data_IF_280599588534
#
_entry.id   IF_280599588534
#
_cell.length_a   1.000
_cell.length_b   1.000
_cell.length_c   1.000
_cell.angle_alpha   90.00
_cell.angle_beta   90.00
_cell.angle_gamma   90.00
#
_symmetry.space_group_name_H-M   'P 1'
#
loop_
_entity.id
_entity.type
_entity.pdbx_description
1 polymer ?
#
# COMPACT_ATOMS: atom_id res chain seq x y z
N UNK A 1 -7.60 11.57 -8.84
CA UNK A 1 -6.92 10.17 -8.75
C UNK A 1 -8.00 9.40 -8.57
N UNK A 2 -9.08 9.25 -8.12
CA UNK A 2 -10.35 8.39 -7.03
C UNK A 2 -10.57 8.67 -8.36
N UNK A 3 -11.52 9.24 -9.11
CA UNK A 3 -12.44 9.62 -10.29
C UNK A 3 -11.83 9.13 -11.49
N UNK A 4 -10.29 9.16 -12.04
CA UNK A 4 -10.17 8.69 -12.95
C UNK A 4 -9.93 7.44 -13.14
N UNK A 5 -9.47 6.40 -12.01
CA UNK A 5 -9.60 4.79 -11.45
C UNK A 5 -11.20 4.64 -11.77
N UNK A 6 -11.86 5.44 -11.22
CA UNK A 6 -13.17 4.36 -11.65
C UNK A 6 -13.64 4.77 -12.84
N UNK A 7 -13.21 5.91 -13.70
CA UNK A 7 -13.79 6.45 -14.83
C UNK A 7 -12.69 5.38 -15.83
N UNK A 8 -11.88 4.72 -15.32
CA UNK A 8 -10.89 3.54 -16.04
C UNK A 8 -11.68 2.33 -15.71
N UNK A 9 -12.00 2.17 -15.20
CA UNK A 9 -13.00 0.70 -14.54
C UNK A 9 -14.21 0.74 -15.22
N UNK A 10 -14.85 1.71 -15.42
CA UNK A 10 -16.17 1.94 -16.10
C UNK A 10 -15.84 1.87 -17.63
N UNK A 11 -15.05 2.04 -18.05
CA UNK A 11 -14.70 1.88 -19.64
C UNK A 11 -14.16 0.01 -19.82
N UNK A 12 -12.95 -0.09 -18.55
CA UNK A 12 -12.71 -1.40 -19.06
C UNK A 12 -13.95 -2.51 -18.89
N UNK A 13 -15.22 -2.26 -18.08
CA UNK A 13 -16.44 -2.54 -17.88
C UNK A 13 -17.50 -2.54 -18.64
N UNK A 14 -17.02 -1.23 -19.64
CA UNK A 14 -17.91 -1.18 -21.04
C UNK A 14 -17.67 -2.17 -22.16
N UNK A 15 -16.91 -1.51 -21.91
CA UNK A 15 -15.74 -2.24 -23.23
C UNK A 15 -15.87 -3.72 -23.37
N UNK A 16 -16.16 -4.59 -22.26
CA UNK A 16 -15.50 -5.94 -21.99
C UNK A 16 -17.37 -6.18 -22.32
N UNK A 17 -17.73 -5.96 -21.89
CA UNK A 17 -19.78 -6.05 -21.87
C UNK A 17 -19.73 -5.52 -23.49
N UNK A 18 -19.33 -4.89 -24.20
CA UNK A 18 -20.20 -4.57 -25.47
C UNK A 18 -19.18 -5.83 -26.19
N UNK A 19 -18.11 -5.75 -26.33
CA UNK A 19 -17.14 -7.03 -27.13
C UNK A 19 -17.94 -8.50 -26.61
N UNK A 20 -18.46 -8.67 -25.18
CA UNK A 20 -19.12 -10.44 -24.91
C UNK A 20 -20.19 -10.06 -26.03
N UNK A 21 -21.17 -8.79 -25.94
CA UNK A 21 -22.22 -8.94 -26.63
C UNK A 21 -22.06 -10.17 -27.93
N UNK A 22 -21.02 -9.18 -28.52
CA UNK A 22 -20.66 -9.48 -30.03
C UNK A 22 -20.26 -10.82 -30.57
N UNK A 23 -19.77 -11.21 -29.69
CA UNK A 23 -19.07 -12.95 -29.21
C UNK A 23 -19.22 -13.71 -29.10
N UNK A 24 -20.27 -13.92 -28.01
CA UNK A 24 -21.22 -14.27 -27.20
C UNK A 24 -22.26 -15.53 -27.96
N UNK A 25 -21.98 -14.70 -28.83
CA UNK A 25 -23.06 -15.41 -30.37
C UNK A 25 -22.16 -16.53 -31.52
N UNK A 26 -20.83 -16.44 -31.07
CA UNK A 26 -20.13 -17.18 -32.10
C UNK A 26 -19.02 -18.30 -31.31
N UNK A 27 -19.06 -17.60 -30.08
CA UNK A 27 -17.72 -19.08 -28.94
C UNK A 27 -18.39 -18.78 -27.58
N UNK A 28 -19.85 -18.50 -27.28
CA UNK A 28 -20.67 -18.19 -26.20
C UNK A 28 -20.07 -18.28 -25.02
N UNK A 29 -20.44 -19.02 -23.48
CA UNK A 29 -19.88 -18.97 -22.22
C UNK A 29 -18.17 -18.41 -22.61
N UNK A 30 -17.46 -19.10 -23.35
CA UNK A 30 -16.31 -18.88 -22.90
C UNK A 30 -15.41 -17.55 -23.44
N UNK A 31 -16.46 -16.55 -23.87
CA UNK A 31 -16.12 -15.17 -24.20
C UNK A 31 -16.21 -14.66 -22.90
N UNK A 32 -17.27 -14.95 -21.68
CA UNK A 32 -17.81 -14.46 -20.39
C UNK A 32 -16.20 -14.74 -19.47
N UNK A 33 -15.57 -15.92 -19.89
CA UNK A 33 -14.31 -16.42 -18.79
C UNK A 33 -12.70 -15.78 -19.03
N UNK A 34 -12.96 -15.89 -20.58
CA UNK A 34 -11.64 -14.80 -20.65
C UNK A 34 -11.79 -12.96 -20.62
N UNK A 35 -13.05 -12.77 -20.72
CA UNK A 35 -13.03 -11.27 -20.67
C UNK A 35 -12.88 -10.90 -18.90
N UNK A 36 -13.27 -12.18 -17.93
CA UNK A 36 -13.22 -11.56 -16.86
C UNK A 36 -11.73 -12.20 -16.18
N UNK A 37 -11.09 -12.79 -16.92
CA UNK A 37 -9.81 -13.07 -17.03
C UNK A 37 -8.88 -11.74 -16.94
N UNK A 38 -9.23 -11.06 -18.43
CA UNK A 38 -8.35 -10.39 -18.67
C UNK A 38 -8.73 -8.91 -18.22
N UNK A 39 -10.06 -9.17 -17.80
CA UNK A 39 -10.16 -7.61 -16.63
C UNK A 39 -8.63 -8.30 -15.40
N UNK A 40 -9.32 -9.19 -14.74
CA UNK A 40 -8.60 -9.17 -13.37
C UNK A 40 -7.42 -8.87 -13.88
N UNK A 41 -6.62 -9.38 -14.73
CA UNK A 41 -5.00 -9.04 -14.90
C UNK A 41 -4.90 -7.64 -15.43
N UNK A 42 -5.55 -6.91 -15.56
CA UNK A 42 -5.80 -5.46 -16.49
C UNK A 42 -5.77 -4.93 -14.83
N UNK A 43 -7.18 -4.89 -13.82
CA UNK A 43 -6.96 -4.22 -12.75
C UNK A 43 -5.82 -4.53 -11.78
N UNK A 44 -5.13 -5.99 -11.76
CA UNK A 44 -4.19 -6.44 -11.08
C UNK A 44 -2.85 -5.18 -11.15
N UNK A 45 -2.80 -4.89 -12.47
CA UNK A 45 -1.40 -4.64 -13.61
C UNK A 45 -1.78 -2.92 -12.97
N UNK A 46 -2.94 -2.40 -12.81
CA UNK A 46 -3.34 -0.75 -12.69
C UNK A 46 -3.33 -0.99 -11.15
N UNK A 47 -3.49 -1.84 -10.57
CA UNK A 47 -3.90 -1.94 -9.08
C UNK A 47 -1.76 -1.47 -8.62
N UNK A 48 -1.44 -2.23 -9.08
CA UNK A 48 0.19 -2.50 -8.52
C UNK A 48 0.81 -1.06 -8.94
N UNK A 49 0.48 -0.32 -10.54
CA UNK A 49 1.30 0.55 -10.52
C UNK A 49 0.92 2.14 -9.60
N UNK A 50 -0.47 1.99 -9.14
CA UNK A 50 -1.05 3.12 -8.42
C UNK A 50 -0.23 3.11 -7.09
N UNK A 51 0.55 1.42 -6.61
CA UNK A 51 0.66 1.30 -5.26
C UNK A 51 1.98 1.78 -5.49
N UNK A 52 2.35 1.33 -5.90
CA UNK A 52 3.96 2.12 -6.59
C UNK A 52 4.08 3.50 -6.62
N UNK A 53 2.77 4.48 -8.02
CA UNK A 53 2.86 5.74 -7.55
C UNK A 53 2.61 6.29 -6.17
N UNK A 54 1.70 5.62 -5.69
CA UNK A 54 1.80 6.25 -4.18
C UNK A 54 3.10 6.38 -2.98
N UNK A 55 3.58 5.23 -3.20
CA UNK A 55 4.66 4.96 -2.23
C UNK A 55 5.60 5.66 -2.75
N UNK A 56 6.29 6.14 -4.03
CA UNK A 56 7.14 7.05 -4.44
C UNK A 56 6.67 8.42 -4.79
N UNK A 57 5.05 8.78 -3.86
CA UNK A 57 5.20 10.28 -3.56
C UNK A 57 5.40 10.21 -2.21
N UNK A 58 4.81 9.24 -1.30
CA UNK A 58 5.45 9.47 0.23
C UNK A 58 6.95 9.07 0.50
N UNK A 59 7.38 8.64 0.08
CA UNK A 59 9.07 8.79 -0.34
C UNK A 59 9.50 9.75 -0.39
N UNK A 60 8.86 10.57 -1.91
CA UNK A 60 9.63 12.13 -2.13
C UNK A 60 9.36 13.37 -1.04
N UNK A 61 7.92 12.86 -0.04
CA UNK A 61 7.45 13.70 1.04
C UNK A 61 8.13 13.82 2.59
N UNK A 62 8.73 12.11 2.68
CA UNK A 62 9.23 11.75 3.81
C UNK A 62 10.44 10.70 3.58
N UNK A 63 11.49 11.66 2.94
CA UNK A 63 12.66 10.99 2.51
C UNK A 63 13.59 10.04 3.57
N UNK A 64 13.12 10.13 4.86
CA UNK A 64 13.85 9.29 5.80
C UNK A 64 13.19 7.80 5.50
N UNK A 65 12.01 7.94 5.07
CA UNK A 65 11.58 6.28 4.80
C UNK A 65 12.39 5.35 4.17
N UNK A 66 13.08 5.86 3.16
CA UNK A 66 13.75 5.12 1.73
C UNK A 66 15.28 4.29 2.51
N UNK A 67 15.50 5.13 3.86
CA UNK A 67 16.63 4.38 4.29
C UNK A 67 16.54 3.27 5.96
N UNK A 68 15.26 3.57 5.93
CA UNK A 68 14.87 2.70 7.48
C UNK A 68 14.31 1.28 6.60
N UNK A 69 15.26 0.20 7.29
CA UNK A 69 14.64 -1.00 7.18
C UNK A 69 14.02 -1.86 7.79
N UNK A 70 13.45 -2.71 7.55
CA UNK A 70 12.25 -3.95 8.45
C UNK A 70 13.56 -3.85 9.92
N UNK A 71 13.05 -4.19 11.29
CA UNK A 71 13.37 -4.88 12.43
C UNK A 71 14.73 -3.35 12.91
N UNK A 72 14.59 -2.32 12.02
CA UNK A 72 15.50 -1.07 12.75
C UNK A 72 15.19 -0.63 13.85
N UNK A 73 15.98 -0.64 15.01
CA UNK A 73 15.41 0.73 16.16
C UNK A 73 15.50 2.32 15.75
N UNK A 74 14.29 2.65 16.14
CA UNK A 74 13.93 4.16 15.49
C UNK A 74 13.42 4.67 17.20
N UNK A 75 13.60 6.00 16.63
CA UNK A 75 13.81 7.11 17.49
C UNK A 75 12.48 8.01 16.89
N UNK A 76 10.88 7.98 17.46
CA UNK A 76 9.99 9.11 16.61
C UNK A 76 9.46 10.04 17.80
N UNK A 77 9.92 11.52 17.59
CA UNK A 77 9.25 12.42 18.02
C UNK A 77 8.05 12.80 17.49
N UNK A 78 6.96 13.20 18.10
CA UNK A 78 5.91 13.20 17.19
C UNK A 78 5.73 15.13 17.87
N UNK A 79 4.11 15.33 16.62
CA UNK A 79 4.33 16.86 16.95
C UNK A 79 3.63 17.28 18.11
N UNK A 80 2.87 16.55 18.31
CA UNK A 80 2.43 16.46 20.43
C UNK A 80 3.49 16.79 21.41
N UNK A 81 4.91 16.43 21.16
CA UNK A 81 5.66 16.59 22.02
C UNK A 81 6.15 15.42 22.59
N UNK A 82 5.17 14.46 22.24
CA UNK A 82 5.56 12.90 22.41
C UNK A 82 6.53 12.14 21.96
N UNK A 83 7.47 11.40 22.78
CA UNK A 83 9.01 10.77 22.01
C UNK A 83 8.61 9.34 22.32
N UNK A 84 8.48 8.76 21.20
CA UNK A 84 8.75 7.23 21.34
C UNK A 84 10.16 6.71 20.90
N UNK A 85 10.74 6.33 22.19
CA UNK A 85 12.29 5.64 21.87
C UNK A 85 12.14 4.30 21.65
N UNK A 86 13.70 3.45 21.12
CA UNK A 86 13.99 2.41 20.70
C UNK A 86 12.57 1.19 20.36
N UNK A 87 12.32 2.19 19.30
CA UNK A 87 10.75 1.52 18.69
C UNK A 87 11.36 0.78 17.36
N UNK A 88 11.09 -0.90 17.26
CA UNK A 88 11.34 -1.28 16.45
C UNK A 88 10.39 -1.33 15.06
N UNK A 89 11.02 -0.59 13.60
CA UNK A 89 10.50 -0.46 12.30
C UNK A 89 9.82 -1.58 11.89
N UNK A 90 8.83 -1.72 11.22
CA UNK A 90 8.46 -2.84 10.85
C UNK A 90 8.49 -2.11 8.97
N UNK A 91 7.05 -1.87 8.88
CA UNK A 91 6.70 -1.16 7.14
C UNK A 91 5.95 0.05 7.15
N UNK A 92 5.90 0.76 6.25
CA UNK A 92 4.91 1.74 6.26
C UNK A 92 3.80 1.06 4.91
N UNK A 93 2.80 1.53 5.30
CA UNK A 93 1.41 1.60 4.02
C UNK A 93 0.53 3.19 4.14
N UNK A 94 0.43 3.60 2.93
CA UNK A 94 -0.06 4.57 2.82
C UNK A 94 0.73 5.76 3.51
N UNK A 95 0.21 6.48 4.47
CA UNK A 95 0.59 7.26 5.52
C UNK A 95 0.84 7.12 6.54
N UNK A 96 0.65 5.76 7.12
CA UNK A 96 1.22 4.75 8.33
C UNK A 96 2.32 4.14 8.60
N UNK A 97 3.51 4.29 9.60
CA UNK A 97 4.37 3.71 9.75
C UNK A 97 4.10 2.59 11.23
N UNK A 98 4.28 1.35 11.01
CA UNK A 98 3.89 0.30 12.00
C UNK A 98 5.58 0.25 12.59
N UNK A 99 4.82 0.73 14.07
CA UNK A 99 6.59 0.09 15.13
C UNK A 99 5.90 -0.34 16.16
N UNK A 100 6.81 -1.15 16.59
CA UNK A 100 6.61 -2.06 17.85
C UNK A 100 8.03 -1.88 19.00
N UNK A 101 7.34 -1.57 20.33
CA UNK A 101 8.60 -1.79 21.59
C UNK A 101 9.51 -3.30 21.19
N UNK A 102 8.33 -3.87 20.41
CA UNK A 102 9.41 -5.38 20.61
C UNK A 102 10.28 -5.77 19.55
N UNK A 103 11.22 -6.45 20.01
CA UNK A 103 12.34 -7.26 18.88
C UNK A 103 11.72 -7.72 17.51
N UNK A 104 11.94 -7.93 16.59
CA UNK A 104 11.44 -7.84 15.30
C UNK A 104 11.26 -9.81 15.01
N UNK A 105 11.47 -10.63 16.05
CA UNK A 105 11.18 -11.90 16.02
C UNK A 105 9.97 -12.22 17.30
N UNK A 106 9.71 -11.36 18.29
CA UNK A 106 8.59 -11.50 18.98
C UNK A 106 7.48 -11.22 18.47
N UNK A 107 7.20 -10.71 17.35
CA UNK A 107 5.48 -9.89 17.56
C UNK A 107 4.45 -11.11 17.09
N UNK A 108 4.82 -12.42 16.62
CA UNK A 108 4.18 -13.63 16.04
C UNK A 108 3.47 -13.60 17.08
N UNK A 109 3.54 -13.23 18.56
CA UNK A 109 2.56 -13.94 19.81
C UNK A 109 1.82 -12.67 20.39
N UNK A 110 2.32 -11.33 19.72
CA UNK A 110 1.61 -10.46 19.95
C UNK A 110 1.49 -8.88 19.23
N UNK A 111 0.35 -9.25 18.05
CA UNK A 111 0.28 -8.25 17.10
C UNK A 111 -0.85 -7.17 18.16
N UNK A 112 -1.20 -7.64 19.32
CA UNK A 112 -0.99 -5.95 20.27
C UNK A 112 -0.26 -5.09 20.45
N UNK A 113 0.78 -5.07 20.40
CA UNK A 113 2.43 -4.54 20.63
C UNK A 113 2.32 -3.68 19.92
N UNK A 114 1.84 -3.55 18.16
CA UNK A 114 2.13 -2.67 17.00
C UNK A 114 0.85 -1.83 17.28
N UNK A 115 2.04 -0.52 17.00
CA UNK A 115 1.32 1.13 16.87
C UNK A 115 1.11 1.67 15.55
N UNK A 116 0.28 1.58 15.41
CA UNK A 116 0.30 2.29 13.92
C UNK A 116 0.18 3.87 14.02
N UNK A 117 1.07 4.87 13.82
CA UNK A 117 1.69 6.07 13.88
C UNK A 117 1.30 6.49 12.39
N UNK A 118 0.57 7.23 12.26
CA UNK A 118 0.46 8.55 10.72
C UNK A 118 1.62 9.67 10.53
N UNK A 119 2.54 9.22 9.56
CA UNK A 119 3.68 10.15 9.26
C UNK A 119 3.09 11.89 9.52
N UNK A 120 2.05 11.92 9.29
CA UNK A 120 1.44 13.57 9.22
C UNK A 120 2.31 13.95 10.69
N UNK A 121 1.88 12.58 11.76
CA UNK A 121 2.11 13.66 13.09
C UNK A 121 3.39 13.42 13.53
N UNK A 122 4.62 12.67 12.76
CA UNK A 122 5.60 12.97 13.08
C UNK A 122 6.18 14.20 12.15
N UNK A 123 7.41 14.43 14.06
CA UNK A 123 8.16 15.65 13.67
C UNK A 123 9.27 15.06 12.94
N UNK A 124 10.13 14.44 13.87
CA UNK A 124 11.52 13.53 13.62
C UNK A 124 11.76 12.38 13.63
N UNK A 125 12.38 11.53 12.97
CA UNK A 125 12.60 10.33 13.06
C UNK A 125 13.88 9.98 13.33
N UNK A 126 14.36 9.90 13.77
CA UNK A 126 15.99 9.15 14.45
C UNK A 126 16.42 7.66 14.54
N UNK A 127 17.41 7.93 13.65
CA UNK A 127 18.01 6.36 13.81
C UNK A 127 18.89 5.79 15.02
N UNK A 128 18.29 4.60 15.52
CA UNK A 128 19.35 4.07 16.66
C UNK A 128 20.05 3.19 15.81
N UNK A 129 21.88 3.81 15.68
CA UNK A 129 22.22 2.93 15.21
C UNK A 129 22.62 2.15 16.88
N UNK A 130 23.09 0.69 16.82
CA UNK A 130 23.80 -0.22 17.39
C UNK A 130 25.16 -0.30 17.30
#
# INVERSE_FOLDING_TARGET
MKYFYWLSRFALFWGLSSTAKYFYKSYGWWTVVVGISIFLIVDWVINKKLEEIKEKEIIKKYPYLKTLKSGQLISLKLKNGKELTHMTYYYFIDDVISVSNLPYGEIIESLKSIQYIKLKKIQTLEMIEK
#
